data_IF_735794636200
#
_entry.id   IF_735794636200
#
_cell.length_a   1.000
_cell.length_b   1.000
_cell.length_c   1.000
_cell.angle_alpha   90.00
_cell.angle_beta   90.00
_cell.angle_gamma   90.00
#
_symmetry.space_group_name_H-M   'P 1'
#
loop_
_entity.id
_entity.type
_entity.pdbx_description
1 polymer ?
#
# COMPACT_ATOMS: atom_id res chain seq x y z
N UNK A 1 -10.66 0.34 -2.57
CA UNK A 1 -9.89 -0.73 -2.70
C UNK A 1 -8.97 -1.32 -1.70
N UNK A 2 -8.21 -0.45 -0.86
CA UNK A 2 -7.03 -1.39 0.09
C UNK A 2 -7.94 -2.18 1.04
N UNK A 3 -9.42 -1.10 1.50
CA UNK A 3 -10.05 -1.89 2.38
C UNK A 3 -10.22 -3.36 2.00
N UNK A 4 -10.73 -3.27 0.45
CA UNK A 4 -11.24 -4.78 -0.17
C UNK A 4 -9.87 -5.85 -0.07
N UNK A 5 -9.15 -5.25 -0.39
CA UNK A 5 -8.32 -6.26 -0.39
C UNK A 5 -7.37 -6.52 1.20
N UNK A 6 -7.49 -5.78 1.92
CA UNK A 6 -7.28 -5.99 3.33
C UNK A 6 -8.62 -6.87 3.98
N UNK A 7 -9.69 -6.69 3.54
CA UNK A 7 -10.95 -8.14 4.01
C UNK A 7 -10.25 -9.65 2.76
N UNK A 8 -9.98 -9.06 1.65
CA UNK A 8 -9.53 -10.63 1.09
C UNK A 8 -8.51 -11.31 1.55
N UNK A 9 -7.81 -10.26 2.20
CA UNK A 9 -6.28 -10.94 3.31
C UNK A 9 -6.47 -11.61 4.29
N UNK A 10 -7.61 -11.20 5.20
CA UNK A 10 -8.59 -11.48 6.67
C UNK A 10 -7.27 -10.69 7.72
N UNK A 11 -7.08 -9.88 6.83
CA UNK A 11 -5.80 -8.87 7.87
C UNK A 11 -6.47 -7.67 8.46
N UNK A 12 -6.97 -8.24 9.45
CA UNK A 12 -7.71 -6.77 10.81
C UNK A 12 -6.54 -5.80 10.78
N UNK A 13 -7.16 -4.68 9.97
CA UNK A 13 -6.62 -3.23 9.85
C UNK A 13 -7.30 -2.60 10.97
N UNK A 14 -6.43 -1.53 11.30
CA UNK A 14 -7.11 -0.67 12.25
C UNK A 14 -7.95 0.48 11.16
N UNK A 15 -8.75 1.41 11.36
CA UNK A 15 -8.73 2.58 10.30
C UNK A 15 -7.71 3.86 10.12
N UNK A 16 -6.96 3.63 11.00
CA UNK A 16 -5.95 4.78 10.93
C UNK A 16 -4.99 3.96 10.22
N UNK A 17 -4.64 2.45 10.25
CA UNK A 17 -3.75 1.74 9.74
C UNK A 17 -3.98 1.59 7.96
N UNK A 18 -5.63 1.34 7.84
CA UNK A 18 -6.00 1.63 6.75
C UNK A 18 -5.66 3.20 5.88
N UNK A 19 -5.85 4.45 6.64
CA UNK A 19 -5.99 5.61 5.82
C UNK A 19 -4.44 5.99 5.12
N UNK A 20 -3.46 5.01 6.65
CA UNK A 20 -1.89 4.86 5.86
C UNK A 20 -1.54 4.11 4.90
N UNK A 21 -2.09 3.16 4.79
CA UNK A 21 -1.68 2.55 3.62
C UNK A 21 -2.47 2.70 2.01
N UNK A 22 -3.85 3.47 2.76
CA UNK A 22 -4.37 3.78 1.43
C UNK A 22 -3.60 5.16 0.81
N UNK A 23 -3.18 6.08 1.66
CA UNK A 23 -2.33 7.04 1.06
C UNK A 23 -1.35 6.98 0.69
N UNK A 24 0.09 5.70 1.39
CA UNK A 24 0.90 5.44 -0.07
C UNK A 24 0.35 4.81 -0.90
N UNK A 25 -0.36 4.02 -1.17
CA UNK A 25 -0.83 2.94 -2.57
C UNK A 25 -1.33 4.41 -3.32
N UNK A 26 -2.15 5.40 -2.69
CA UNK A 26 -2.16 6.42 -4.07
C UNK A 26 -1.24 7.26 -4.60
N UNK A 27 0.20 7.26 -3.20
CA UNK A 27 1.28 8.10 -3.87
C UNK A 27 1.98 7.07 -4.88
N UNK A 28 1.97 5.85 -4.34
CA UNK A 28 2.79 4.76 -5.75
C UNK A 28 2.26 4.73 -6.93
N UNK A 29 0.60 4.94 -7.01
CA UNK A 29 -0.08 5.14 -8.29
C UNK A 29 0.65 6.33 -9.20
N UNK A 30 0.14 7.27 -8.51
CA UNK A 30 1.16 8.97 -8.77
C UNK A 30 2.37 8.43 -9.67
N UNK A 31 2.95 7.92 -8.88
CA UNK A 31 4.61 7.76 -9.37
C UNK A 31 4.63 7.11 -10.26
N UNK A 32 4.12 5.83 -10.50
CA UNK A 32 3.82 4.97 -11.59
C UNK A 32 3.36 5.09 -12.51
N UNK A 33 2.35 6.21 -12.74
CA UNK A 33 1.30 6.87 -13.69
C UNK A 33 0.21 5.79 -14.25
N UNK A 34 0.07 4.48 -12.89
CA UNK A 34 -0.90 3.73 -12.66
C UNK A 34 -2.38 3.97 -12.83
N UNK A 35 -2.84 4.05 -13.82
CA UNK A 35 -4.45 4.32 -13.79
C UNK A 35 -5.11 4.09 -12.52
N UNK A 36 -6.43 4.52 -11.53
CA UNK A 36 -7.23 4.14 -10.26
C UNK A 36 -7.89 3.36 -10.85
N UNK A 37 -7.78 1.41 -10.75
CA UNK A 37 -8.80 0.43 -10.93
C UNK A 37 -7.82 -0.73 -12.10
N UNK A 38 -6.59 -0.59 -11.96
CA UNK A 38 -5.89 -1.78 -12.54
C UNK A 38 -5.60 -2.91 -11.78
N UNK A 39 -5.34 -4.03 -12.25
CA UNK A 39 -5.19 -5.05 -11.54
C UNK A 39 -3.63 -4.73 -11.02
N UNK A 40 -3.14 -3.56 -11.62
CA UNK A 40 -1.56 -3.45 -10.98
C UNK A 40 -1.72 -2.65 -9.44
N UNK A 41 -2.82 -1.71 -9.38
CA UNK A 41 -2.96 -1.65 -8.00
C UNK A 41 -3.11 -2.24 -7.15
N UNK A 42 -3.97 -3.33 -7.68
CA UNK A 42 -4.66 -4.65 -6.41
C UNK A 42 -3.23 -5.49 -6.30
N UNK A 43 -2.42 -5.60 -6.67
CA UNK A 43 -1.11 -5.94 -6.29
C UNK A 43 -0.36 -5.39 -5.39
N UNK A 44 -0.26 -3.78 -5.69
CA UNK A 44 0.17 -2.67 -4.78
C UNK A 44 -0.21 -2.54 -3.69
N UNK A 45 -1.74 -3.21 -3.49
CA UNK A 45 -1.86 -3.32 -2.15
C UNK A 45 -1.81 -4.18 -1.36
N UNK A 46 -2.50 -5.62 -2.26
CA UNK A 46 -1.66 -6.80 -1.28
C UNK A 46 -0.31 -6.85 -1.04
N UNK A 47 0.81 -6.58 -1.56
CA UNK A 47 2.04 -6.14 -0.94
C UNK A 47 2.21 -5.32 0.11
N UNK A 48 1.40 -3.73 -0.15
CA UNK A 48 1.44 -2.84 0.95
C UNK A 48 1.35 -3.79 2.64
N UNK A 49 0.10 -4.45 1.87
CA UNK A 49 -0.38 -4.92 3.79
C UNK A 49 0.46 -5.86 4.04
N UNK A 50 1.29 -7.10 3.11
CA UNK A 50 2.39 -7.90 3.82
C UNK A 50 3.28 -7.10 4.29
N UNK A 51 3.79 -5.84 3.48
CA UNK A 51 5.26 -5.28 4.12
C UNK A 51 4.39 -5.10 5.87
N UNK A 52 3.70 -4.26 5.79
CA UNK A 52 2.70 -3.65 6.70
C UNK A 52 2.53 -4.74 8.17
N UNK A 53 1.76 -6.19 7.85
CA UNK A 53 1.73 -6.97 8.84
C UNK A 53 3.51 -7.62 8.67
N UNK A 54 4.60 -7.87 7.99
CA UNK A 54 6.21 -7.51 8.25
C UNK A 54 6.49 -7.32 9.15
N UNK A 55 5.29 -6.12 9.62
CA UNK A 55 6.71 -4.80 10.89
C UNK A 55 6.63 -3.88 10.02
N UNK A 56 6.76 -3.10 8.83
CA UNK A 56 7.34 -2.29 8.32
C UNK A 56 5.90 -1.70 7.96
N UNK A 57 5.59 -0.31 9.49
CA UNK A 57 5.26 0.65 9.67
C UNK A 57 4.92 2.37 9.24
N UNK A 58 6.35 2.19 8.49
CA UNK A 58 6.53 3.81 8.12
C UNK A 58 6.38 4.20 6.66
N UNK A 59 5.61 4.95 6.80
CA UNK A 59 5.14 5.48 5.45
C UNK A 59 6.11 5.68 4.43
N UNK A 60 7.53 6.10 4.61
CA UNK A 60 8.75 6.25 3.96
C UNK A 60 9.34 5.23 3.56
N UNK A 61 9.04 3.86 4.15
CA UNK A 61 9.62 2.59 4.24
C UNK A 61 9.13 1.90 3.26
N UNK A 62 7.42 2.22 3.31
CA UNK A 62 6.62 1.39 2.40
C UNK A 62 6.81 2.34 0.79
N UNK A 63 7.15 3.56 1.05
CA UNK A 63 6.87 4.47 -0.53
C UNK A 63 8.11 3.48 -1.00
N UNK A 64 9.37 3.50 -0.50
CA UNK A 64 10.71 2.90 -0.70
C UNK A 64 10.55 1.81 -1.40
N UNK A 65 10.09 0.87 -0.37
CA UNK A 65 9.86 -0.77 -0.72
C UNK A 65 9.22 -1.09 -1.89
N UNK A 66 8.26 -0.36 -2.45
CA UNK A 66 7.16 -0.26 -3.47
C UNK A 66 7.45 0.58 -5.22
N UNK A 67 8.44 1.34 -4.32
CA UNK A 67 8.82 2.50 -5.51
C UNK A 67 10.33 2.36 -5.95
N UNK A 68 10.98 1.60 -5.29
CA UNK A 68 12.40 1.30 -4.94
C UNK A 68 13.23 2.73 -5.40
N UNK A 69 12.75 3.42 -4.73
CA UNK A 69 13.24 5.06 -4.54
C UNK A 69 13.27 5.47 -3.38
N UNK A 70 14.76 5.58 -2.87
CA UNK A 70 14.96 6.08 -1.53
C UNK A 70 14.95 7.47 -1.09
N UNK A 71 13.84 7.64 -0.36
CA UNK A 71 13.37 8.68 0.38
C UNK A 71 14.67 9.34 1.69
N UNK A 72 15.06 10.60 1.01
CA UNK A 72 16.11 11.33 1.66
C UNK A 72 15.37 11.60 3.42
#
# INVERSE_FOLDING_TARGET
MINDVAKKLASPLRPEDLALLQSVLEKVCQLRGDRENSAQVEKHAKLLINLFQSGIRSRHQLLAMLTGKRFP
#
